data_IF_364071940390
#
_entry.id   IF_364071940390
#
_cell.length_a   1.000
_cell.length_b   1.000
_cell.length_c   1.000
_cell.angle_alpha   90.00
_cell.angle_beta   90.00
_cell.angle_gamma   90.00
#
_symmetry.space_group_name_H-M   'P 1'
#
loop_
_entity.id
_entity.type
_entity.pdbx_description
1 polymer ?
#
# COMPACT_ATOMS: atom_id res chain seq x y z
N UNK A 1 -8.39 16.35 -90.29
CA UNK A 1 -8.37 17.49 -90.39
C UNK A 1 -8.45 17.48 -88.17
N UNK A 2 -7.20 17.89 -87.32
CA UNK A 2 -7.57 18.29 -86.32
C UNK A 2 -7.33 17.70 -85.20
N UNK A 3 -6.23 16.90 -85.01
CA UNK A 3 -6.38 15.94 -84.06
C UNK A 3 -5.72 17.14 -82.73
N UNK A 4 -7.33 17.25 -81.51
CA UNK A 4 -6.09 17.82 -80.48
C UNK A 4 -5.73 17.22 -79.31
N UNK A 5 -5.08 16.84 -79.04
CA UNK A 5 -4.18 16.01 -77.97
C UNK A 5 -4.79 16.71 -76.79
N UNK A 6 -5.32 15.80 -75.85
CA UNK A 6 -5.84 15.62 -75.06
C UNK A 6 -4.75 14.80 -73.83
N UNK A 7 -4.03 15.81 -73.14
CA UNK A 7 -3.05 15.24 -72.29
C UNK A 7 -3.84 15.66 -70.62
N UNK A 8 -3.69 14.11 -70.04
CA UNK A 8 -4.21 14.17 -68.92
C UNK A 8 -2.88 13.88 -68.20
N UNK A 9 -3.31 14.79 -67.27
CA UNK A 9 -2.40 14.80 -65.99
C UNK A 9 -2.45 13.48 -65.18
N UNK A 10 -1.73 12.63 -64.78
CA UNK A 10 -1.44 11.68 -63.89
C UNK A 10 -1.20 12.51 -62.47
N UNK A 11 -2.41 12.34 -62.10
CA UNK A 11 -2.28 13.26 -60.26
C UNK A 11 -2.26 12.05 -59.16
N UNK A 12 -0.70 11.57 -59.27
CA UNK A 12 -0.20 10.53 -58.13
C UNK A 12 -0.83 10.84 -57.10
N UNK A 13 -2.13 10.10 -56.38
CA UNK A 13 -2.04 9.80 -55.47
C UNK A 13 -1.60 9.47 -54.25
N UNK A 14 -0.73 10.26 -53.65
CA UNK A 14 0.20 9.81 -52.98
C UNK A 14 -0.78 9.05 -51.31
N UNK A 15 -1.05 8.55 -50.96
CA UNK A 15 -1.65 7.68 -50.14
C UNK A 15 -0.86 7.55 -49.19
N UNK A 16 -0.58 8.77 -48.54
CA UNK A 16 0.29 8.94 -46.98
C UNK A 16 -0.88 8.05 -45.97
N UNK A 17 -0.35 6.61 -46.14
CA UNK A 17 -0.19 5.89 -44.71
C UNK A 17 0.41 5.72 -43.82
N UNK A 18 -0.52 6.89 -43.24
CA UNK A 18 0.25 7.24 -41.63
C UNK A 18 -0.32 5.62 -40.60
N UNK A 19 1.07 5.06 -40.82
CA UNK A 19 1.20 4.25 -39.46
C UNK A 19 0.63 5.05 -38.10
N UNK A 20 -0.28 4.93 -38.00
CA UNK A 20 -1.08 5.06 -36.45
C UNK A 20 -0.04 3.91 -35.49
N UNK A 21 0.86 4.26 -35.09
CA UNK A 21 1.49 3.16 -34.00
C UNK A 21 0.66 3.18 -32.74
N UNK A 22 0.24 2.18 -32.39
CA UNK A 22 -0.58 2.87 -31.35
C UNK A 22 0.54 3.13 -30.17
N UNK A 23 0.34 4.08 -29.63
CA UNK A 23 0.77 4.72 -28.31
C UNK A 23 0.13 3.50 -27.47
N UNK A 24 1.53 2.74 -26.92
CA UNK A 24 1.37 2.25 -25.79
C UNK A 24 1.07 3.22 -25.16
N UNK A 25 -0.23 3.12 -24.55
CA UNK A 25 -0.39 4.29 -22.87
C UNK A 25 0.77 3.08 -21.73
N UNK A 26 2.22 3.63 -21.82
CA UNK A 26 2.33 3.33 -20.70
C UNK A 26 1.96 4.10 -19.61
N UNK A 27 1.12 2.78 -18.77
CA UNK A 27 0.53 3.70 -17.97
C UNK A 27 1.31 3.88 -16.76
N UNK A 28 1.32 5.06 -16.45
CA UNK A 28 2.76 5.42 -15.63
C UNK A 28 1.86 5.56 -14.26
N UNK A 29 2.66 3.99 -13.76
CA UNK A 29 2.57 3.33 -11.79
C UNK A 29 2.57 4.76 -11.68
N UNK A 30 2.17 5.31 -10.85
CA UNK A 30 2.24 6.65 -10.12
C UNK A 30 3.08 6.10 -9.10
N UNK A 31 4.22 6.31 -9.44
CA UNK A 31 5.70 5.98 -8.43
C UNK A 31 5.77 6.65 -7.49
N UNK A 32 5.92 6.48 -6.16
CA UNK A 32 5.84 6.82 -4.76
C UNK A 32 7.07 7.06 -4.77
N UNK A 33 8.01 8.43 -3.90
CA UNK A 33 9.11 8.43 -3.06
C UNK A 33 8.31 8.85 -1.87
N UNK A 34 9.15 8.63 -0.75
CA UNK A 34 8.89 8.77 0.77
C UNK A 34 8.38 10.27 0.95
N UNK A 35 8.92 10.95 0.39
CA UNK A 35 8.45 12.64 0.52
C UNK A 35 7.27 12.73 0.28
N UNK A 36 7.11 12.08 -1.16
CA UNK A 36 5.91 12.49 -2.46
C UNK A 36 4.75 11.44 -1.36
N UNK A 37 4.69 10.54 -0.60
CA UNK A 37 3.61 10.08 0.74
C UNK A 37 2.64 11.19 1.05
N UNK A 38 1.30 11.58 1.28
CA UNK A 38 0.32 12.66 2.05
C UNK A 38 0.25 12.21 3.17
N UNK A 39 0.97 12.76 4.04
CA UNK A 39 0.73 12.84 5.54
C UNK A 39 -0.29 13.63 5.59
N UNK A 40 -1.82 12.70 6.00
CA UNK A 40 -2.70 12.94 6.13
C UNK A 40 -2.83 13.57 7.33
N UNK A 41 -2.04 13.17 8.57
CA UNK A 41 -2.02 14.05 9.66
C UNK A 41 -1.88 15.15 10.13
N UNK A 42 -1.27 15.76 8.96
CA UNK A 42 -0.77 17.05 9.15
C UNK A 42 -1.69 18.07 9.20
N UNK A 43 -2.73 17.67 8.48
CA UNK A 43 -4.19 18.41 8.06
C UNK A 43 -4.89 18.15 8.72
N UNK A 44 -4.88 16.86 9.46
CA UNK A 44 -6.04 16.20 10.18
C UNK A 44 -5.59 15.36 11.09
N UNK A 45 -6.05 15.57 12.39
CA UNK A 45 -5.59 14.73 13.47
C UNK A 45 -6.22 13.31 13.66
N UNK A 46 -7.25 13.40 12.80
CA UNK A 46 -8.61 12.01 12.44
C UNK A 46 -8.07 11.27 11.51
N UNK A 47 -7.72 12.10 10.55
CA UNK A 47 -6.92 10.79 9.25
C UNK A 47 -5.94 10.27 9.54
N UNK A 48 -5.50 8.66 9.18
CA UNK A 48 -4.94 7.51 9.53
C UNK A 48 -4.41 7.22 8.50
N UNK A 49 -5.03 7.26 6.99
CA UNK A 49 -5.13 6.50 6.02
C UNK A 49 -4.79 7.59 5.02
N UNK A 50 -3.50 7.28 4.77
CA UNK A 50 -2.79 7.88 3.01
C UNK A 50 -3.34 6.79 2.10
N UNK A 51 -4.22 6.77 1.18
CA UNK A 51 -4.56 6.43 -0.01
C UNK A 51 -4.83 7.28 -1.43
N UNK A 52 -3.70 7.51 -2.09
CA UNK A 52 -3.56 8.66 -2.45
C UNK A 52 -4.09 8.62 -4.22
N UNK A 53 -4.16 6.85 -4.25
CA UNK A 53 -4.78 6.31 -5.39
C UNK A 53 -5.99 5.60 -5.51
N UNK A 54 -6.68 6.03 -4.04
CA UNK A 54 -7.82 5.58 -4.14
C UNK A 54 -8.28 4.39 -4.40
N UNK A 55 -7.53 3.83 -3.76
CA UNK A 55 -7.64 1.96 -3.78
C UNK A 55 -8.55 1.15 -3.16
N UNK A 56 -9.00 1.81 -2.42
CA UNK A 56 -10.10 2.02 -0.89
C UNK A 56 -10.96 2.98 -1.12
N UNK A 57 -12.60 2.50 -0.57
CA UNK A 57 -13.85 3.69 -1.10
C UNK A 57 -13.58 4.65 0.42
N UNK A 58 -14.31 5.57 0.04
CA UNK A 58 -14.26 6.55 1.15
C UNK A 58 -14.99 6.29 2.64
N UNK A 59 -16.09 4.89 2.03
CA UNK A 59 -16.58 4.29 3.81
C UNK A 59 -15.43 3.17 4.11
N UNK A 60 -14.77 3.10 3.67
CA UNK A 60 -13.56 1.66 4.08
C UNK A 60 -12.42 2.84 4.79
N UNK A 61 -12.28 4.09 3.71
CA UNK A 61 -10.92 5.01 5.01
C UNK A 61 -11.73 5.44 5.94
N UNK A 62 -12.96 5.86 6.17
CA UNK A 62 -13.57 6.13 7.08
C UNK A 62 -13.87 5.11 8.47
N UNK A 63 -13.89 3.94 8.30
CA UNK A 63 -13.91 2.63 8.59
C UNK A 63 -12.57 2.68 9.88
N UNK A 64 -11.52 2.69 8.56
CA UNK A 64 -9.99 1.83 8.73
C UNK A 64 -9.48 3.34 9.74
N UNK A 65 -9.75 5.01 9.58
CA UNK A 65 -9.66 6.13 10.02
C UNK A 65 -10.16 5.66 11.72
N UNK A 66 -11.26 5.73 11.93
CA UNK A 66 -11.89 5.56 13.30
C UNK A 66 -11.09 3.90 13.94
N UNK A 67 -10.77 3.14 13.55
CA UNK A 67 -10.04 1.77 13.95
C UNK A 67 -9.01 2.46 14.50
N UNK A 68 -7.84 3.24 13.36
CA UNK A 68 -6.97 3.52 13.80
C UNK A 68 -6.79 4.55 15.10
N UNK A 69 -8.00 5.40 15.13
CA UNK A 69 -8.06 6.34 16.32
C UNK A 69 -8.40 5.40 17.39
N UNK A 70 -9.51 4.36 17.56
CA UNK A 70 -9.75 3.96 18.25
C UNK A 70 -8.42 3.50 19.51
N UNK A 71 -7.33 2.71 18.33
CA UNK A 71 -6.07 2.51 18.73
C UNK A 71 -5.21 3.32 19.90
N UNK A 72 -5.21 4.55 18.94
CA UNK A 72 -4.78 6.12 19.80
C UNK A 72 -5.24 6.27 20.84
N UNK A 73 -6.26 6.42 20.73
CA UNK A 73 -7.20 6.78 22.05
C UNK A 73 -7.03 5.50 23.72
N UNK A 74 -7.06 4.09 23.31
CA UNK A 74 -7.23 3.39 23.86
C UNK A 74 -5.81 2.51 24.42
N UNK A 75 -5.15 3.04 23.75
CA UNK A 75 -3.04 2.20 23.64
C UNK A 75 -2.31 3.56 23.81
N UNK A 76 -2.70 4.45 23.31
CA UNK A 76 -1.41 5.74 22.93
C UNK A 76 -0.52 5.13 21.83
N UNK A 77 -1.15 4.38 20.94
CA UNK A 77 -0.66 4.07 19.30
C UNK A 77 -0.46 5.32 18.41
N UNK A 78 0.35 5.48 17.93
CA UNK A 78 0.39 6.58 17.10
C UNK A 78 0.57 6.30 15.96
N UNK A 79 -0.63 5.92 14.91
CA UNK A 79 -0.60 4.75 13.90
C UNK A 79 -0.73 5.45 12.50
N UNK A 80 0.17 4.47 11.51
CA UNK A 80 -0.92 5.04 10.24
C UNK A 80 -0.92 3.80 9.04
N UNK A 81 -1.84 3.74 8.22
CA UNK A 81 -2.00 3.22 6.71
C UNK A 81 -1.74 3.88 6.07
N UNK A 82 -1.11 3.15 4.80
CA UNK A 82 -0.28 3.76 3.89
C UNK A 82 -0.50 2.83 2.78
N UNK A 83 -1.50 3.04 1.57
CA UNK A 83 -2.25 2.77 0.41
C UNK A 83 -1.29 2.83 -0.94
N UNK A 84 -0.10 2.20 -1.57
CA UNK A 84 0.51 2.76 -2.51
C UNK A 84 0.73 1.62 -3.66
N UNK A 85 0.43 2.14 -5.26
CA UNK A 85 0.23 1.85 -6.06
C UNK A 85 1.71 0.79 -6.80
N UNK A 86 2.90 2.12 -6.62
CA UNK A 86 4.16 1.26 -6.35
C UNK A 86 5.48 2.38 -5.55
N UNK A 87 6.45 1.69 -5.45
CA UNK A 87 7.80 2.38 -4.99
C UNK A 87 8.92 1.87 -5.54
N UNK A 88 8.82 1.43 -7.01
CA UNK A 88 9.77 1.17 -8.02
C UNK A 88 10.61 -0.16 -7.54
N UNK A 89 11.78 0.25 -7.50
CA UNK A 89 12.68 -1.12 -7.33
C UNK A 89 12.90 -1.36 -5.57
N UNK A 90 12.56 0.21 -5.32
CA UNK A 90 12.69 -0.20 -3.24
C UNK A 90 11.82 -1.51 -2.76
N UNK A 91 12.90 -2.11 -1.88
CA UNK A 91 12.49 -2.70 -0.65
C UNK A 91 11.49 -2.32 0.15
N UNK A 92 10.08 -2.64 0.25
CA UNK A 92 8.95 -1.85 1.10
C UNK A 92 9.88 -2.18 2.74
N UNK A 93 10.55 -2.54 3.21
CA UNK A 93 10.91 -2.47 4.19
C UNK A 93 11.98 -1.38 4.45
N UNK A 94 12.86 -1.06 3.58
CA UNK A 94 13.78 0.49 3.13
C UNK A 94 12.85 1.41 3.37
N UNK A 95 11.82 1.40 2.35
CA UNK A 95 10.56 2.56 2.33
C UNK A 95 9.73 2.45 3.83
N UNK A 96 9.14 1.51 3.89
CA UNK A 96 8.45 1.81 5.24
C UNK A 96 9.01 2.43 6.38
N UNK A 97 10.50 1.95 6.67
CA UNK A 97 11.25 2.48 7.73
C UNK A 97 11.48 3.79 7.63
N UNK A 98 11.87 4.17 6.16
CA UNK A 98 12.12 5.96 5.92
C UNK A 98 10.96 6.65 6.17
N UNK A 99 9.77 6.40 5.82
CA UNK A 99 8.16 6.68 5.71
C UNK A 99 8.53 6.88 7.50
N UNK A 100 8.21 5.83 8.21
CA UNK A 100 7.77 5.65 9.50
C UNK A 100 9.07 7.08 9.83
N UNK A 101 9.94 6.95 9.73
CA UNK A 101 11.21 7.99 10.20
C UNK A 101 10.39 9.29 9.91
N UNK A 102 10.38 10.13 8.56
CA UNK A 102 10.23 10.68 8.03
C UNK A 102 8.81 11.50 8.77
N UNK A 103 7.69 10.64 8.74
CA UNK A 103 6.63 11.09 9.33
C UNK A 103 6.50 11.27 11.26
N UNK A 104 7.85 11.02 11.32
CA UNK A 104 7.53 10.91 12.97
C UNK A 104 6.96 9.98 13.91
N UNK A 105 6.47 8.90 13.16
CA UNK A 105 5.32 8.10 13.82
C UNK A 105 6.31 7.61 15.14
N UNK A 106 4.95 7.71 16.46
CA UNK A 106 5.52 7.49 17.55
C UNK A 106 5.79 8.74 18.47
N UNK A 107 5.59 8.75 19.65
CA UNK A 107 5.38 10.05 20.74
C UNK A 107 6.87 9.52 21.04
N UNK A 108 7.64 10.91 20.82
CA UNK A 108 9.38 11.52 21.52
C UNK A 108 9.49 10.65 22.70
N UNK A 109 8.30 10.27 23.83
CA UNK A 109 8.57 10.10 24.63
C UNK A 109 8.50 8.46 25.15
N UNK A 110 6.95 7.83 24.04
CA UNK A 110 7.13 6.45 24.04
C UNK A 110 7.51 5.65 23.08
N UNK A 111 7.69 6.17 22.17
CA UNK A 111 7.80 5.54 20.73
C UNK A 111 7.14 4.27 20.40
N UNK A 112 5.61 4.78 20.70
CA UNK A 112 4.54 3.95 20.04
C UNK A 112 4.07 4.24 19.11
N UNK A 113 4.87 4.05 18.27
CA UNK A 113 4.50 4.29 16.61
C UNK A 113 4.01 2.92 15.93
N UNK A 114 2.87 3.03 14.79
CA UNK A 114 2.63 1.93 14.12
C UNK A 114 2.23 2.53 12.56
N UNK A 115 3.47 1.66 11.56
CA UNK A 115 2.75 1.58 10.06
C UNK A 115 2.45 0.45 9.64
N UNK A 116 1.25 0.59 9.15
CA UNK A 116 0.88 -0.33 8.09
C UNK A 116 1.35 -0.02 6.77
N UNK A 117 2.05 -0.48 5.80
CA UNK A 117 2.20 -0.19 4.61
C UNK A 117 1.68 -1.53 3.36
N UNK A 118 0.85 -0.97 2.82
CA UNK A 118 0.59 -2.24 1.74
C UNK A 118 1.11 -1.14 -0.33
N UNK A 119 1.58 -2.04 -0.70
CA UNK A 119 2.10 -1.72 -2.18
C UNK A 119 1.08 -2.66 -2.79
N UNK A 120 0.63 -1.97 -3.70
CA UNK A 120 -0.05 -3.36 -4.70
C UNK A 120 0.51 -3.75 -5.88
N UNK A 121 0.87 -3.32 -6.68
CA UNK A 121 1.95 -3.71 -8.02
C UNK A 121 2.67 -4.81 -7.53
N UNK A 122 3.34 -4.82 -6.30
CA UNK A 122 4.01 -6.24 -5.88
C UNK A 122 3.54 -7.07 -5.19
N UNK A 123 2.07 -6.45 -4.52
CA UNK A 123 1.12 -7.05 -3.57
C UNK A 123 1.96 -7.49 -2.84
N UNK A 124 2.43 -6.50 -1.51
CA UNK A 124 3.32 -6.82 -0.38
C UNK A 124 2.55 -5.93 0.25
N UNK A 125 2.85 -6.69 1.53
CA UNK A 125 2.69 -5.35 2.99
C UNK A 125 3.75 -5.60 4.01
N UNK A 126 3.67 -4.76 4.98
CA UNK A 126 4.76 -4.46 6.03
C UNK A 126 4.39 -3.74 7.09
N UNK A 127 4.45 -4.02 8.11
CA UNK A 127 4.66 -3.26 9.74
C UNK A 127 5.72 -2.78 10.19
N UNK A 128 5.70 -1.70 10.36
CA UNK A 128 6.73 -1.17 11.28
C UNK A 128 6.41 -0.93 12.44
N UNK A 129 6.95 -0.89 13.47
CA UNK A 129 6.60 -1.03 15.05
C UNK A 129 7.86 0.26 15.37
N UNK A 130 7.20 1.02 16.04
CA UNK A 130 8.54 2.04 16.96
C UNK A 130 8.99 1.23 18.08
N UNK A 131 10.05 1.75 19.05
CA UNK A 131 10.44 0.38 19.73
C UNK A 131 9.70 0.70 21.43
N UNK A 132 8.83 1.43 21.40
CA UNK A 132 7.76 1.68 22.55
C UNK A 132 6.83 0.24 22.53
N UNK A 133 6.67 -0.06 21.46
CA UNK A 133 5.67 -1.51 21.16
C UNK A 133 6.30 -2.81 21.10
N UNK A 134 7.23 -2.78 20.66
CA UNK A 134 7.97 -3.97 20.19
C UNK A 134 7.49 -5.44 21.29
N UNK A 135 7.81 -4.99 22.32
CA UNK A 135 7.76 -5.88 23.62
C UNK A 135 5.82 -6.13 23.65
N UNK A 136 4.55 -5.47 22.72
CA UNK A 136 3.99 -6.12 22.62
C UNK A 136 3.73 -6.59 21.43
N UNK A 137 4.17 -6.12 20.68
CA UNK A 137 4.13 -6.48 19.11
C UNK A 137 5.16 -6.40 18.53
N UNK A 138 6.07 -7.47 18.60
CA UNK A 138 7.23 -7.86 17.76
C UNK A 138 6.87 -8.52 16.39
N UNK A 139 7.81 -8.50 15.38
CA UNK A 139 8.09 -8.67 13.82
C UNK A 139 7.20 -10.03 13.75
N UNK A 140 7.79 -10.96 14.91
CA UNK A 140 6.87 -12.15 14.43
C UNK A 140 5.55 -11.85 14.61
N UNK A 141 5.01 -11.54 15.75
CA UNK A 141 3.64 -11.16 16.02
C UNK A 141 3.02 -10.68 14.67
N UNK A 142 3.84 -9.24 14.12
CA UNK A 142 3.21 -8.77 12.92
C UNK A 142 3.18 -9.40 11.65
N UNK A 143 4.13 -10.43 11.51
CA UNK A 143 4.02 -11.53 9.87
C UNK A 143 3.13 -12.25 10.62
N UNK A 144 2.92 -12.78 12.16
CA UNK A 144 1.58 -13.73 11.95
C UNK A 144 0.37 -13.31 11.95
N UNK A 145 0.29 -12.04 12.32
CA UNK A 145 -1.38 -10.98 11.69
C UNK A 145 -1.23 -10.89 10.62
N UNK A 146 -0.23 -10.66 9.76
CA UNK A 146 -0.12 -10.44 8.05
C UNK A 146 -0.68 -11.70 7.39
N UNK A 147 -0.25 -12.93 8.13
CA UNK A 147 -0.28 -14.00 7.12
C UNK A 147 -1.70 -14.94 8.04
N UNK A 148 -2.73 -14.55 9.03
CA UNK A 148 -3.50 -15.14 9.18
C UNK A 148 -4.62 -14.15 9.51
N UNK A 149 -4.35 -12.86 9.36
CA UNK A 149 -5.56 -12.08 9.45
C UNK A 149 -5.81 -10.80 8.33
N UNK A 150 -4.61 -10.88 7.77
CA UNK A 150 -4.78 -9.62 6.32
C UNK A 150 -5.20 -10.98 4.92
N UNK A 151 -3.71 -11.20 4.64
CA UNK A 151 -3.47 -12.38 3.54
C UNK A 151 -5.17 -13.22 3.09
N UNK A 152 -5.65 -13.62 4.01
CA UNK A 152 -7.00 -14.36 3.20
C UNK A 152 -7.92 -13.80 2.96
N UNK A 153 -8.10 -12.28 3.11
CA UNK A 153 -9.09 -11.44 2.28
C UNK A 153 -8.61 -11.23 1.54
N UNK A 154 -7.24 -10.50 1.49
CA UNK A 154 -6.27 -10.17 0.14
C UNK A 154 -6.05 -10.78 -1.07
N UNK A 155 -6.15 -12.29 -0.80
CA UNK A 155 -6.74 -13.47 -1.84
C UNK A 155 -8.10 -13.10 -3.02
N UNK A 156 -9.09 -12.48 -1.71
CA UNK A 156 -10.13 -12.58 -2.47
C UNK A 156 -10.35 -11.10 -3.06
N UNK A 157 -9.49 -10.34 -3.75
CA UNK A 157 -9.22 -8.81 -3.44
C UNK A 157 -9.90 -7.90 -2.36
N UNK A 158 -10.24 -8.48 -0.93
CA UNK A 158 -11.43 -7.90 -0.15
C UNK A 158 -9.91 -7.04 0.76
N UNK A 159 -9.54 -5.92 0.39
CA UNK A 159 -8.09 -5.31 0.88
C UNK A 159 -8.53 -4.67 2.38
N UNK A 160 -9.77 -4.02 2.26
CA UNK A 160 -10.18 -3.09 3.10
C UNK A 160 -10.33 -3.97 4.08
N UNK A 161 -10.95 -5.65 4.34
CA UNK A 161 -11.70 -5.89 5.22
C UNK A 161 -10.55 -6.61 5.78
N UNK A 162 -9.08 -7.14 4.81
CA UNK A 162 -8.14 -7.63 5.31
C UNK A 162 -7.53 -6.47 6.41
N UNK A 163 -7.18 -5.35 6.06
CA UNK A 163 -6.60 -4.42 6.39
C UNK A 163 -7.34 -4.13 8.39
N UNK A 164 -8.78 -4.14 8.32
CA UNK A 164 -9.66 -4.12 9.21
C UNK A 164 -9.32 -5.26 10.63
N UNK A 165 -9.26 -6.54 9.42
CA UNK A 165 -8.74 -7.70 10.16
C UNK A 165 -7.86 -7.68 11.12
N UNK A 166 -6.42 -7.28 10.76
CA UNK A 166 -5.07 -7.14 11.11
C UNK A 166 -5.11 -5.70 12.27
N UNK A 167 -5.87 -5.13 12.01
CA UNK A 167 -5.88 -3.61 12.94
C UNK A 167 -6.80 -3.87 14.50
N UNK A 168 -8.02 -5.22 14.16
CA UNK A 168 -8.79 -5.54 15.16
C UNK A 168 -7.86 -6.67 16.20
N UNK A 169 -7.01 -7.56 15.16
CA UNK A 169 -6.30 -8.07 15.59
C UNK A 169 -4.95 -7.30 16.89
N UNK A 170 -4.45 -6.53 16.13
CA UNK A 170 -3.52 -5.33 16.82
C UNK A 170 -4.06 -4.99 18.02
N UNK A 171 -5.13 -4.69 17.86
CA UNK A 171 -6.27 -4.31 19.19
C UNK A 171 -6.38 -5.03 20.07
N UNK A 172 -6.29 -6.16 19.79
CA UNK A 172 -7.10 -7.18 20.61
C UNK A 172 -5.28 -7.74 21.65
N UNK A 173 -4.42 -7.97 20.73
CA UNK A 173 -2.78 -7.67 21.32
C UNK A 173 -2.51 -6.64 22.64
N UNK A 174 -3.16 -5.41 22.27
CA UNK A 174 -2.96 -4.49 23.31
C UNK A 174 -3.59 -4.85 24.43
N UNK A 175 -4.67 -5.41 23.99
CA UNK A 175 -5.84 -5.27 25.60
C UNK A 175 -5.51 -6.83 25.92
N UNK A 176 -5.33 -7.60 25.68
CA UNK A 176 -5.49 -8.69 26.28
C UNK A 176 -3.86 -9.24 26.52
N UNK A 177 -2.83 -8.58 25.45
CA UNK A 177 -1.06 -9.50 25.83
C UNK A 177 -0.96 -10.40 25.10
N UNK A 178 -2.38 -11.84 24.18
CA UNK A 178 -2.17 -12.64 23.88
C UNK A 178 -2.33 -12.18 22.42
N UNK A 179 -2.12 -13.33 21.56
CA UNK A 179 -2.52 -13.23 19.99
C UNK A 179 -2.81 -14.81 19.61
N UNK A 180 -4.98 -15.05 19.45
CA UNK A 180 -5.05 -16.20 19.34
C UNK A 180 -4.49 -16.55 17.82
N UNK A 181 -3.77 -17.09 17.53
CA UNK A 181 -3.27 -17.28 16.03
C UNK A 181 -1.67 -17.72 15.88
N UNK A 182 -1.46 -18.12 17.08
CA UNK A 182 0.24 -17.98 17.36
C UNK A 182 0.50 -19.50 17.59
N UNK A 183 -0.73 -20.32 16.47
CA UNK A 183 -0.27 -21.87 16.17
C UNK A 183 1.09 -22.25 16.02
N UNK A 184 2.27 -22.66 16.62
CA UNK A 184 3.25 -23.13 16.10
C UNK A 184 3.28 -23.84 15.00
N UNK A 185 2.79 -23.53 13.67
CA UNK A 185 2.73 -23.91 12.69
C UNK A 185 4.50 -23.87 12.06
N UNK A 186 5.25 -24.92 12.12
CA UNK A 186 6.28 -25.68 11.81
C UNK A 186 6.27 -25.22 10.20
N UNK A 187 6.55 -24.52 9.82
CA UNK A 187 6.31 -24.11 7.94
C UNK A 187 7.70 -23.65 7.52
N UNK A 188 8.65 -24.73 7.55
CA UNK A 188 10.09 -24.92 6.59
C UNK A 188 9.51 -24.40 5.27
N UNK A 189 9.37 -22.63 5.03
CA UNK A 189 9.22 -21.93 4.07
C UNK A 189 9.88 -21.02 4.40
N UNK A 190 10.59 -21.12 3.05
CA UNK A 190 11.93 -19.83 3.23
C UNK A 190 11.87 -18.44 3.46
N UNK A 191 12.71 -18.05 4.32
CA UNK A 191 12.78 -16.64 4.88
C UNK A 191 13.13 -15.83 3.69
N UNK A 192 12.13 -15.15 3.18
CA UNK A 192 12.69 -14.08 2.20
C UNK A 192 12.09 -12.96 2.60
N UNK A 193 12.80 -12.20 3.80
CA UNK A 193 12.25 -11.04 4.45
C UNK A 193 11.15 -10.91 5.33
N UNK A 194 11.55 -9.81 6.26
CA UNK A 194 10.42 -9.74 7.11
C UNK A 194 8.95 -8.73 6.18
N UNK A 195 8.52 -8.69 5.06
CA UNK A 195 7.65 -8.46 3.86
C UNK A 195 6.56 -10.06 3.42
N UNK A 196 5.43 -9.60 3.48
CA UNK A 196 4.84 -10.77 2.92
C UNK A 196 4.29 -10.70 1.79
N UNK A 197 4.53 -11.41 0.30
CA UNK A 197 3.83 -11.37 -0.49
C UNK A 197 2.30 -12.22 -0.43
N UNK A 198 1.62 -11.56 -1.10
CA UNK A 198 0.33 -12.63 -1.59
C UNK A 198 0.07 -12.74 -2.91
N UNK A 199 -0.63 -13.17 -3.58
CA UNK A 199 -0.57 -13.52 -4.80
C UNK A 199 -1.89 -14.35 -5.17
#
# INVERSE_FOLDING_TARGET
MNLKRLLVPLLGIFLALSTLLPVEATESRDLFEVKDVPNVQIGDSLRFVSDPSHFLDSSEVEELDNKLHQLRLNFGVDAALVVLPSIGDRTIEDFSVELFRSWGLGNKKTNSGLLILLIMDVHKIFITTGYGIEGVLPDATCSSIIRNRMIPYFKEDAYAEGLMSGIDAISEIFKTGDFEGSDGGNSSEEEEGDYILFI
#
